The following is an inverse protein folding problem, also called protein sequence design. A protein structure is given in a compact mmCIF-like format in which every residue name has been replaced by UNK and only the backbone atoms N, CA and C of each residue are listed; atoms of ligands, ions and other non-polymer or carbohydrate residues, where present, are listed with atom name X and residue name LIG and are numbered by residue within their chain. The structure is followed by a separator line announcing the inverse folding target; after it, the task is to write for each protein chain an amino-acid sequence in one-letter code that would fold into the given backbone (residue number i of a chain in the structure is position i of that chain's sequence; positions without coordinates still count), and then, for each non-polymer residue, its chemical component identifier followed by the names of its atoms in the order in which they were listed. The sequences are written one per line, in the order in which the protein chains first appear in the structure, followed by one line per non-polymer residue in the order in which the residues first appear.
data_IF_879940172722
#
_entry.id   IF_879940172722
#
_cell.length_a   1.000
_cell.length_b   1.000
_cell.length_c   1.000
_cell.angle_alpha   90.00
_cell.angle_beta   90.00
_cell.angle_gamma   90.00
#
_symmetry.space_group_name_H-M   'P 1'
#
loop_
_entity.id
_entity.type
_entity.pdbx_description
1 polymer ?
#
# COMPACT_ATOMS: atom_id res chain seq x y z
N UNK A 1 -13.55 3.83 57.52
CA UNK A 1 -12.18 3.15 57.57
C UNK A 1 -11.63 1.77 57.10
N UNK A 2 -11.72 2.06 55.62
CA UNK A 2 -11.62 0.83 54.84
C UNK A 2 -9.85 0.46 54.17
N UNK A 3 -9.26 -0.34 55.21
CA UNK A 3 -8.18 -0.71 54.94
C UNK A 3 -8.09 -1.67 53.57
N UNK A 4 -7.91 -1.00 52.16
CA UNK A 4 -7.14 -1.68 51.05
C UNK A 4 -5.71 -2.59 51.48
N UNK A 5 -5.89 -4.10 51.07
CA UNK A 5 -4.55 -4.75 51.03
C UNK A 5 -4.06 -4.75 50.10
N UNK A 6 -3.23 -4.47 49.38
CA UNK A 6 -2.66 -4.63 48.07
C UNK A 6 -1.69 -6.11 48.80
N UNK A 7 -2.46 -6.77 48.02
CA UNK A 7 -1.39 -8.29 47.28
C UNK A 7 -0.76 -8.30 45.90
N UNK A 8 0.49 -7.64 46.05
CA UNK A 8 1.61 -8.45 45.15
C UNK A 8 1.46 -9.71 44.66
N UNK A 9 0.96 -9.95 43.68
CA UNK A 9 1.18 -11.18 43.12
C UNK A 9 2.84 -10.90 41.77
N UNK A 10 3.29 -11.16 41.97
CA UNK A 10 4.24 -11.24 41.30
C UNK A 10 4.21 -12.58 40.29
N UNK A 11 3.61 -12.21 39.21
CA UNK A 11 3.57 -13.46 37.16
C UNK A 11 4.98 -13.62 37.33
N UNK A 12 5.21 -14.55 36.98
CA UNK A 12 6.80 -15.30 36.03
C UNK A 12 6.49 -14.52 34.72
N UNK A 13 7.08 -13.81 33.92
CA UNK A 13 7.01 -13.35 32.84
C UNK A 13 8.56 -14.76 32.37
N UNK A 14 7.41 -15.94 31.63
CA UNK A 14 8.83 -17.17 31.02
C UNK A 14 8.14 -16.73 29.74
N UNK A 15 9.77 -16.48 29.17
CA UNK A 15 9.86 -16.72 27.70
C UNK A 15 9.29 -16.81 26.79
N UNK A 16 8.53 -15.62 26.31
CA UNK A 16 7.93 -15.42 25.12
C UNK A 16 9.37 -15.11 23.67
N UNK A 17 10.38 -14.75 23.67
CA UNK A 17 11.40 -14.65 22.86
C UNK A 17 12.07 -15.52 22.57
N UNK A 18 11.77 -16.78 23.13
CA UNK A 18 12.83 -17.51 21.98
C UNK A 18 11.94 -18.24 20.99
N UNK A 19 10.71 -18.52 21.58
CA UNK A 19 9.51 -19.08 20.63
C UNK A 19 9.22 -18.23 19.49
N UNK A 20 9.62 -16.79 19.29
CA UNK A 20 9.42 -15.84 18.30
C UNK A 20 10.84 -15.96 17.50
N UNK A 21 11.47 -15.94 18.36
CA UNK A 21 13.38 -16.25 17.40
C UNK A 21 12.89 -17.52 16.42
N UNK A 22 12.65 -18.40 17.34
CA UNK A 22 12.63 -19.95 16.27
C UNK A 22 11.40 -20.13 15.18
N UNK A 23 10.56 -19.55 15.59
CA UNK A 23 9.59 -19.16 14.10
C UNK A 23 9.71 -18.35 13.12
N UNK A 24 10.50 -17.36 13.15
CA UNK A 24 10.93 -16.26 12.36
C UNK A 24 12.12 -16.67 11.88
N UNK A 25 12.88 -17.74 12.18
CA UNK A 25 14.07 -18.80 11.31
C UNK A 25 13.15 -19.66 10.62
N UNK A 26 12.30 -20.74 11.21
CA UNK A 26 12.00 -21.44 10.61
C UNK A 26 11.16 -20.94 9.06
N UNK A 27 10.27 -19.67 9.57
CA UNK A 27 9.68 -18.96 7.96
C UNK A 27 10.74 -18.37 7.15
N UNK A 28 12.15 -17.90 7.85
CA UNK A 28 13.54 -17.73 6.79
C UNK A 28 12.91 -18.67 5.92
N UNK A 29 13.41 -20.17 6.22
CA UNK A 29 14.11 -21.30 5.72
C UNK A 29 13.31 -22.19 4.78
N UNK A 30 11.98 -21.97 5.05
CA UNK A 30 11.01 -22.56 4.39
C UNK A 30 11.17 -21.69 3.28
N UNK A 31 11.29 -20.46 3.20
CA UNK A 31 10.84 -19.50 2.07
C UNK A 31 12.35 -19.76 1.25
N UNK A 32 13.31 -19.58 1.91
CA UNK A 32 14.94 -20.36 0.83
C UNK A 32 14.57 -21.46 0.05
N UNK A 33 14.71 -22.50 1.17
CA UNK A 33 14.14 -23.60 0.48
C UNK A 33 12.76 -23.73 -0.75
N UNK A 34 11.87 -22.86 -0.30
CA UNK A 34 10.79 -22.83 -1.62
C UNK A 34 11.70 -22.06 -2.76
N UNK A 35 12.44 -21.23 -2.97
CA UNK A 35 12.97 -20.13 -3.74
C UNK A 35 14.43 -21.25 -4.26
N UNK A 36 14.66 -22.53 -3.70
CA UNK A 36 15.10 -23.39 -4.76
C UNK A 36 14.72 -24.27 -5.70
N UNK A 37 13.76 -24.48 -5.37
CA UNK A 37 13.24 -25.66 -6.08
C UNK A 37 12.08 -24.73 -6.71
N UNK A 38 11.81 -23.55 -7.16
CA UNK A 38 10.96 -22.57 -7.67
C UNK A 38 11.31 -21.83 -8.20
N UNK A 39 10.59 -21.10 -9.53
CA UNK A 39 10.67 -20.07 -10.21
C UNK A 39 9.68 -19.26 -9.53
N UNK A 40 9.87 -18.10 -8.90
CA UNK A 40 8.95 -16.48 -8.59
C UNK A 40 8.28 -16.10 -9.70
N UNK A 41 7.06 -16.19 -10.47
CA UNK A 41 6.61 -15.01 -11.44
C UNK A 41 5.25 -14.67 -10.93
N UNK A 42 5.90 -13.32 -10.96
CA UNK A 42 4.63 -12.38 -9.81
C UNK A 42 3.58 -12.50 -10.63
N UNK A 43 2.25 -12.23 -10.87
CA UNK A 43 1.24 -11.88 -11.09
C UNK A 43 0.71 -10.16 -11.21
N UNK A 44 -0.28 -9.77 -12.30
CA UNK A 44 0.12 -8.44 -11.86
C UNK A 44 -1.09 -8.11 -10.94
N UNK A 45 -1.27 -6.78 -10.49
CA UNK A 45 -2.25 -6.49 -9.16
C UNK A 45 -3.62 -6.47 -10.22
N UNK A 46 -4.92 -6.72 -9.63
CA UNK A 46 -6.10 -6.83 -9.95
C UNK A 46 -6.07 -5.17 -9.82
N UNK A 47 -6.73 -4.43 -10.99
CA UNK A 47 -6.84 -2.91 -10.96
C UNK A 47 -7.89 -2.86 -10.68
N UNK A 48 -8.44 -2.04 -10.04
CA UNK A 48 -9.79 -1.61 -9.68
C UNK A 48 -10.42 -0.90 -11.19
N UNK A 49 -11.66 -0.61 -11.34
CA UNK A 49 -12.22 -0.06 -12.97
C UNK A 49 -11.33 1.11 -13.00
N UNK A 50 -10.98 1.17 -14.66
CA UNK A 50 -10.34 2.34 -15.06
C UNK A 50 -11.05 3.24 -15.50
N UNK A 51 -10.66 4.93 -15.18
CA UNK A 51 -11.28 5.72 -15.55
C UNK A 51 -10.51 6.90 -16.05
N UNK A 52 -10.46 7.68 -17.02
CA UNK A 52 -9.91 8.64 -17.36
C UNK A 52 -9.24 9.73 -16.16
N UNK A 53 -9.21 9.48 -15.25
CA UNK A 53 -9.41 10.07 -14.10
C UNK A 53 -8.71 9.57 -13.24
N UNK A 54 -8.02 8.26 -13.37
CA UNK A 54 -7.49 7.02 -12.55
C UNK A 54 -6.38 6.96 -12.78
N UNK A 55 -5.35 7.62 -11.96
CA UNK A 55 -3.59 7.04 -12.04
C UNK A 55 -3.39 6.11 -11.41
N UNK A 56 -2.75 5.25 -11.89
CA UNK A 56 -1.87 4.29 -11.17
C UNK A 56 -0.41 4.65 -11.08
N UNK A 57 0.37 4.96 -9.69
CA UNK A 57 1.87 5.64 -9.84
C UNK A 57 2.40 4.26 -9.36
N UNK A 58 3.51 4.34 -10.17
CA UNK A 58 4.57 3.22 -10.16
C UNK A 58 5.94 3.82 -9.89
N UNK A 59 6.88 2.88 -9.51
CA UNK A 59 7.72 3.29 -9.00
C UNK A 59 8.90 3.66 -10.57
N UNK A 60 8.67 3.02 -11.39
CA UNK A 60 9.40 3.27 -12.83
C UNK A 60 8.83 4.25 -13.63
N UNK A 61 7.22 4.96 -13.50
CA UNK A 61 7.03 5.83 -13.97
C UNK A 61 7.45 7.00 -14.10
N UNK A 62 7.87 8.03 -14.90
CA UNK A 62 8.49 9.25 -14.86
C UNK A 62 7.70 10.54 -13.65
N UNK A 63 8.24 10.99 -12.86
CA UNK A 63 7.51 11.78 -12.00
C UNK A 63 6.98 12.70 -12.08
N UNK A 64 7.15 14.05 -12.99
CA UNK A 64 7.19 14.91 -13.37
C UNK A 64 6.01 14.61 -14.43
N UNK A 65 6.60 13.35 -15.39
CA UNK A 65 5.04 13.29 -16.71
C UNK A 65 4.04 12.86 -15.51
N UNK A 66 4.21 12.19 -14.90
CA UNK A 66 2.27 12.35 -13.77
C UNK A 66 1.94 13.61 -13.53
N UNK A 67 2.67 14.22 -13.34
CA UNK A 67 2.35 15.41 -12.18
C UNK A 67 1.76 16.16 -13.48
N UNK A 68 2.08 16.21 -14.44
CA UNK A 68 2.11 17.61 -15.15
C UNK A 68 0.39 16.65 -16.21
N UNK A 69 0.43 15.36 -16.02
CA UNK A 69 -0.63 14.64 -16.47
C UNK A 69 -1.95 15.65 -15.58
N UNK A 70 -1.44 14.98 -14.17
CA UNK A 70 -2.51 15.19 -13.36
C UNK A 70 -2.94 16.73 -13.18
N UNK A 71 -2.34 17.50 -13.30
CA UNK A 71 -2.67 19.04 -13.87
C UNK A 71 -3.13 19.36 -15.39
N UNK A 72 -2.98 18.64 -15.92
CA UNK A 72 -3.68 18.39 -17.51
C UNK A 72 -5.05 18.11 -16.91
N UNK A 73 -5.56 17.26 -16.14
CA UNK A 73 -6.61 16.63 -15.83
C UNK A 73 -7.31 17.63 -15.34
N UNK A 74 -7.04 18.17 -14.49
CA UNK A 74 -7.90 19.10 -13.18
C UNK A 74 -7.96 20.36 -14.02
N UNK A 75 -6.65 20.75 -14.86
CA UNK A 75 -7.07 22.43 -15.15
C UNK A 75 -8.13 22.03 -16.75
N UNK A 76 -8.06 20.46 -17.38
CA UNK A 76 -9.48 20.56 -18.15
C UNK A 76 -10.68 20.21 -18.04
N UNK A 77 -10.98 20.29 -16.61
CA UNK A 77 -12.41 20.40 -15.79
C UNK A 77 -12.21 19.07 -15.55
N UNK A 78 -11.50 18.13 -15.06
CA UNK A 78 -12.01 16.62 -14.47
C UNK A 78 -12.64 17.51 -12.69
N UNK A 79 -13.78 16.86 -12.25
CA UNK A 79 -13.83 17.41 -11.25
C UNK A 79 -13.01 16.47 -9.75
N UNK A 80 -12.52 15.31 -10.20
CA UNK A 80 -11.90 14.71 -9.69
C UNK A 80 -10.39 13.53 -9.70
N UNK A 81 -9.33 13.24 -9.78
CA UNK A 81 -8.63 12.61 -9.81
C UNK A 81 -8.00 11.41 -8.63
N UNK A 82 -8.45 9.98 -9.01
CA UNK A 82 -7.99 9.22 -7.94
C UNK A 82 -6.28 8.71 -8.38
N UNK A 83 -5.59 8.92 -7.67
CA UNK A 83 -4.39 8.02 -7.10
C UNK A 83 -4.24 7.10 -6.30
N UNK A 84 -3.43 6.03 -7.23
CA UNK A 84 -3.39 4.27 -6.80
C UNK A 84 -1.72 4.46 -6.55
N UNK A 85 -1.38 3.81 -5.24
CA UNK A 85 -0.11 3.16 -4.90
C UNK A 85 0.47 2.09 -4.30
N UNK A 86 0.84 0.93 -4.60
CA UNK A 86 0.81 -0.19 -4.11
C UNK A 86 2.29 -0.21 -3.26
N UNK A 87 3.05 -0.31 -1.79
CA UNK A 87 3.81 -1.21 -1.82
C UNK A 87 4.90 0.24 -2.14
N UNK A 88 5.58 -0.16 -2.56
CA UNK A 88 7.35 0.96 -2.90
C UNK A 88 6.60 2.09 -3.66
N UNK A 89 5.54 2.51 -4.32
CA UNK A 89 4.44 3.40 -4.79
C UNK A 89 4.36 4.50 -3.87
N UNK A 90 3.93 3.63 -2.89
CA UNK A 90 2.90 5.05 -1.40
C UNK A 90 3.75 6.20 -1.43
N UNK A 91 4.74 6.18 -0.86
CA UNK A 91 5.68 7.65 -0.88
C UNK A 91 5.56 8.17 -2.00
N UNK A 92 5.89 7.53 -3.34
CA UNK A 92 5.95 8.58 -4.49
C UNK A 92 4.31 9.27 -4.61
N UNK A 93 3.08 8.64 -4.32
CA UNK A 93 1.97 8.76 -4.73
C UNK A 93 1.52 9.69 -3.76
N UNK A 94 2.20 9.92 -2.15
CA UNK A 94 1.85 11.12 -1.68
C UNK A 94 2.34 12.24 -2.19
N UNK A 95 3.72 12.26 -1.80
CA UNK A 95 4.38 13.45 -3.05
C UNK A 95 3.90 13.93 -3.93
N UNK A 96 3.18 12.84 -4.77
CA UNK A 96 2.35 13.35 -6.01
C UNK A 96 1.61 14.14 -5.39
N UNK A 97 0.85 13.78 -4.74
CA UNK A 97 -1.01 14.28 -4.30
C UNK A 97 -0.76 15.81 -3.61
N UNK A 98 0.84 15.91 -2.60
CA UNK A 98 1.18 17.20 -2.09
C UNK A 98 1.57 18.53 -2.95
N UNK A 99 2.06 17.82 -3.90
CA UNK A 99 2.81 18.50 -5.61
C UNK A 99 1.80 19.46 -5.45
N UNK A 100 0.59 18.23 -5.80
CA UNK A 100 -0.63 18.65 -6.47
C UNK A 100 -1.47 20.01 -5.96
N UNK A 101 -1.66 19.64 -4.64
CA UNK A 101 -2.08 19.98 -3.64
C UNK A 101 -1.65 21.71 -3.52
N UNK A 102 0.28 21.76 -3.55
CA UNK A 102 0.58 23.36 -3.36
C UNK A 102 0.40 23.90 -5.04
N UNK A 103 0.31 23.02 -6.14
CA UNK A 103 0.23 23.77 -7.21
C UNK A 103 -1.64 24.25 -7.29
N UNK A 104 -2.32 24.00 -6.55
CA UNK A 104 -3.83 24.52 -6.98
C UNK A 104 -4.08 24.81 -5.53
N UNK A 105 -3.22 25.31 -4.38
CA UNK A 105 -3.62 26.13 -3.65
C UNK A 105 -4.57 26.40 -3.03
N UNK A 106 -5.26 25.70 -2.12
CA UNK A 106 -6.77 25.78 -1.48
C UNK A 106 -8.03 25.59 -2.51
N UNK A 107 -7.45 25.38 -3.51
CA UNK A 107 -8.71 24.92 -4.87
C UNK A 107 -9.05 23.17 -4.71
N UNK A 108 -7.99 22.78 -4.34
CA UNK A 108 -8.26 20.88 -4.12
C UNK A 108 -8.15 20.79 -2.86
N UNK A 109 -8.92 19.33 -2.41
CA UNK A 109 -8.97 19.21 -0.86
C UNK A 109 -8.50 17.53 -1.39
N UNK A 110 -7.67 16.85 -0.54
CA UNK A 110 -7.18 15.48 -0.37
C UNK A 110 -7.72 14.47 0.58
N UNK A 111 -8.59 13.66 0.15
CA UNK A 111 -8.90 12.60 1.09
C UNK A 111 -7.95 11.28 0.58
N UNK A 112 -7.76 10.82 1.67
CA UNK A 112 -6.73 9.66 2.01
C UNK A 112 -7.19 8.44 2.28
N UNK A 113 -7.21 7.24 1.70
CA UNK A 113 -7.58 5.99 2.17
C UNK A 113 -6.36 4.97 2.03
N UNK A 114 -6.22 4.32 3.40
CA UNK A 114 -5.41 3.12 3.03
C UNK A 114 -5.91 2.19 3.31
N UNK A 115 -4.97 0.60 2.36
CA UNK A 115 -5.60 -0.49 2.74
C UNK A 115 -4.49 -2.00 2.54
N UNK A 116 -4.86 -2.75 2.33
CA UNK A 116 -3.77 -4.05 2.19
C UNK A 116 -4.50 -4.90 0.95
N UNK A 117 -3.93 -5.24 0.14
CA UNK A 117 -4.49 -5.92 -1.42
C UNK A 117 -3.64 -7.37 -1.23
N UNK A 118 -4.20 -8.04 -1.56
CA UNK A 118 -3.48 -9.60 -2.01
C UNK A 118 -3.14 -9.38 -3.15
N UNK A 119 -1.73 -10.19 -3.42
CA UNK A 119 -1.09 -10.49 -4.28
C UNK A 119 -1.08 -11.65 -4.92
N UNK A 120 -1.30 -12.36 -5.79
CA UNK A 120 -0.77 -13.35 -5.73
C UNK A 120 0.29 -13.92 -6.64
N UNK A 121 1.71 -14.74 -5.95
CA UNK A 121 2.69 -15.04 -7.17
C UNK A 121 2.63 -16.42 -7.66
N UNK A 122 2.88 -17.56 -8.96
CA UNK A 122 3.13 -18.35 -9.27
C UNK A 122 4.42 -18.25 -8.97
N UNK A 123 4.79 -19.85 -8.13
CA UNK A 123 5.68 -20.67 -8.30
C UNK A 123 6.03 -21.77 -9.39
N UNK A 124 6.59 -21.67 -10.02
CA UNK A 124 6.48 -22.18 -11.28
C UNK A 124 7.67 -23.44 -11.04
N UNK A 125 7.82 -25.03 -10.77
CA UNK A 125 8.63 -25.55 -10.57
C UNK A 125 10.46 -25.88 -11.20
N UNK A 126 11.49 -26.22 -10.84
CA UNK A 126 12.52 -26.00 -11.42
C UNK A 126 12.96 -27.49 -11.70
N UNK A 127 12.16 -28.40 -11.03
CA UNK A 127 12.34 -29.89 -11.62
C UNK A 127 11.10 -30.71 -11.32
N UNK A 128 11.15 -31.61 -12.19
CA UNK A 128 9.79 -32.51 -12.86
C UNK A 128 9.07 -33.26 -11.76
N UNK A 129 9.65 -33.49 -10.27
CA UNK A 129 9.41 -33.85 -9.54
C UNK A 129 8.00 -33.16 -8.73
N UNK A 130 8.19 -31.67 -8.79
CA UNK A 130 6.74 -31.04 -8.02
C UNK A 130 6.09 -30.04 -9.16
N UNK A 131 4.89 -29.96 -8.27
CA UNK A 131 3.70 -29.55 -8.55
C UNK A 131 3.79 -27.41 -8.50
N UNK A 132 3.27 -27.28 -9.68
CA UNK A 132 2.86 -25.80 -9.71
C UNK A 132 2.38 -25.37 -8.12
N UNK A 133 2.38 -24.33 -8.51
CA UNK A 133 1.86 -23.39 -6.74
C UNK A 133 1.52 -22.64 -6.81
N UNK A 134 1.15 -21.67 -6.22
CA UNK A 134 0.94 -20.35 -6.09
C UNK A 134 0.88 -19.93 -4.19
N UNK A 135 1.60 -18.58 -3.93
CA UNK A 135 1.77 -17.74 -2.62
C UNK A 135 1.11 -16.46 -3.24
N UNK A 136 -0.02 -16.34 -2.16
CA UNK A 136 -0.50 -15.11 -1.60
C UNK A 136 0.59 -14.60 -0.84
N UNK A 137 0.49 -12.92 -0.92
CA UNK A 137 1.41 -11.62 -0.07
C UNK A 137 0.70 -10.63 -0.27
N UNK A 138 0.72 -10.07 1.02
CA UNK A 138 -0.26 -9.40 1.33
C UNK A 138 0.85 -7.73 1.09
N UNK A 139 0.34 -6.27 0.59
CA UNK A 139 0.73 -5.54 0.05
C UNK A 139 0.04 -3.96 0.58
N UNK A 140 0.74 -3.22 1.11
CA UNK A 140 0.42 -2.32 1.78
C UNK A 140 0.08 -1.53 0.44
N UNK A 141 -1.64 -0.63 0.29
CA UNK A 141 -2.50 0.24 -0.71
C UNK A 141 -2.22 1.70 0.00
N UNK A 142 -2.69 2.50 -1.01
CA UNK A 142 -2.99 4.06 -1.03
C UNK A 142 -4.00 4.19 -1.93
N UNK A 143 -5.20 4.98 -1.47
CA UNK A 143 -5.90 5.71 -2.35
C UNK A 143 -5.93 7.36 -2.31
N UNK A 144 -5.60 8.35 -3.08
CA UNK A 144 -5.33 9.44 -2.90
C UNK A 144 -6.77 10.38 -3.74
N UNK A 145 -7.48 10.45 -3.52
CA UNK A 145 -8.76 11.14 -4.04
C UNK A 145 -8.31 12.79 -4.01
N UNK A 146 -8.14 13.48 -4.81
CA UNK A 146 -8.10 14.61 -4.82
C UNK A 146 -9.57 15.53 -6.02
N UNK A 147 -9.95 15.96 -5.48
CA UNK A 147 -11.21 16.92 -6.21
C UNK A 147 -11.16 18.75 -5.45
N UNK A 148 -11.85 19.18 -6.65
CA UNK A 148 -12.38 20.76 -6.55
C UNK A 148 -13.19 21.18 -5.23
N UNK A 149 -12.52 21.59 -4.72
CA UNK A 149 -13.29 22.35 -3.65
C UNK A 149 -14.07 23.49 -4.34
N UNK A 150 -15.64 23.44 -4.44
CA UNK A 150 -16.76 24.62 -5.10
C UNK A 150 -15.80 25.71 -4.20
N UNK A 151 -15.64 26.60 -4.73
CA UNK A 151 -15.46 27.94 -3.93
C UNK A 151 -16.94 28.74 -3.96
N UNK A 152 -17.36 28.25 -2.79
CA UNK A 152 -18.13 29.40 -1.85
C UNK A 152 -18.04 30.69 -2.47
N UNK A 153 -19.06 30.78 -3.49
CA UNK A 153 -18.43 32.27 -3.84
C UNK A 153 -19.17 33.25 -2.65
N UNK A 154 -18.33 33.67 -2.34
CA UNK A 154 -18.78 34.37 -1.07
C UNK A 154 -20.05 35.86 -1.56
N UNK A 155 -21.30 35.97 -1.93
CA UNK A 155 -22.17 36.33 -2.51
C UNK A 155 -21.93 37.68 -1.19
N UNK A 156 -21.30 38.91 -1.30
CA UNK A 156 -21.62 40.07 -0.38
C UNK A 156 -22.38 40.87 -1.53
#
# INVERSE_FOLDING_TARGET
MYVLRHTTGSIPIQNTDENISEKKQETKNTKRLLNKNYALKKRLPIRPVEGNNVIFVTKKTNFKAQLDKCCDLLTKGEKEIILHGLGAAIQRCCNLALQLETIFSGTCQLEVNTGTVDLVDDLEPLVDELDFSAQVRHSSSIHIRIFRTAMLSANQ
#
